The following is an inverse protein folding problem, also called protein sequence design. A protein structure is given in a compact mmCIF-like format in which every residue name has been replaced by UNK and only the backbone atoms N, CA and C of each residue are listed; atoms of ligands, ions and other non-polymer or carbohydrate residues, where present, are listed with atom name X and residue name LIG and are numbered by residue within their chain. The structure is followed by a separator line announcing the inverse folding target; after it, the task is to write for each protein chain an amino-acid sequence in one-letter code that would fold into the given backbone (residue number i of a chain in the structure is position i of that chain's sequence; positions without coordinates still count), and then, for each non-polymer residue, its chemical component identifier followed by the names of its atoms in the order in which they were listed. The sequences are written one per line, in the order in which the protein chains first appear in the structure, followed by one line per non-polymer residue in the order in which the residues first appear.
data_IF_539998045358
#
_entry.id   IF_539998045358
#
_cell.length_a   1.000
_cell.length_b   1.000
_cell.length_c   1.000
_cell.angle_alpha   90.00
_cell.angle_beta   90.00
_cell.angle_gamma   90.00
#
_symmetry.space_group_name_H-M   'P 1'
#
loop_
_entity.id
_entity.type
_entity.pdbx_description
1 polymer ?
#
# COMPACT_ATOMS: atom_id res chain seq x y z
N UNK A 1 -15.96 -33.97 -12.91
CA UNK A 1 -15.78 -33.30 -12.32
C UNK A 1 -14.40 -32.57 -12.54
N UNK A 2 -14.07 -30.45 -12.88
CA UNK A 2 -12.49 -30.89 -13.07
C UNK A 2 -11.88 -30.69 -11.85
N UNK A 3 -11.01 -31.08 -11.38
CA UNK A 3 -10.20 -31.36 -10.36
C UNK A 3 -9.57 -29.95 -9.92
N UNK A 4 -9.70 -29.41 -8.92
CA UNK A 4 -9.03 -28.17 -7.95
C UNK A 4 -8.12 -27.97 -8.00
N UNK A 5 -7.26 -27.22 -8.88
CA UNK A 5 -5.94 -27.53 -9.00
C UNK A 5 -5.54 -26.23 -7.20
N UNK A 6 -3.82 -26.65 -6.79
CA UNK A 6 -3.75 -26.03 -5.88
C UNK A 6 -2.46 -25.27 -5.28
N UNK A 7 -2.15 -24.05 -4.89
CA UNK A 7 -1.10 -23.83 -5.18
C UNK A 7 -0.96 -23.76 -3.56
N UNK A 8 0.56 -24.58 -3.70
CA UNK A 8 1.17 -24.19 -2.00
C UNK A 8 1.70 -22.89 -1.68
N UNK A 9 1.44 -21.82 -0.63
CA UNK A 9 2.30 -20.89 0.26
C UNK A 9 3.49 -21.62 0.88
N UNK A 10 4.66 -20.87 1.07
CA UNK A 10 5.52 -21.41 1.93
C UNK A 10 5.51 -20.26 3.11
N UNK A 11 5.29 -20.55 4.45
CA UNK A 11 5.54 -19.53 5.48
C UNK A 11 6.59 -20.04 6.63
N UNK A 12 6.83 -19.23 7.33
CA UNK A 12 8.15 -19.79 8.44
C UNK A 12 7.16 -20.55 9.27
N UNK A 13 7.77 -21.85 9.81
CA UNK A 13 7.31 -23.06 10.45
C UNK A 13 6.82 -23.10 12.07
N UNK A 14 7.92 -22.07 12.34
CA UNK A 14 8.02 -21.65 14.08
C UNK A 14 7.03 -20.64 14.79
N UNK A 15 6.45 -19.77 13.82
CA UNK A 15 5.47 -19.08 14.24
C UNK A 15 4.63 -18.31 12.98
N UNK A 16 3.44 -17.83 13.63
CA UNK A 16 2.54 -17.35 12.66
C UNK A 16 2.69 -15.82 11.88
N UNK A 17 2.74 -15.59 10.83
CA UNK A 17 3.20 -14.49 10.30
C UNK A 17 2.31 -13.24 9.71
N UNK A 18 0.80 -13.80 10.16
CA UNK A 18 -0.85 -13.25 9.88
C UNK A 18 -1.54 -13.93 9.67
N UNK A 19 -2.54 -13.54 8.76
CA UNK A 19 -3.74 -13.84 8.27
C UNK A 19 -4.00 -13.71 6.76
N UNK A 20 -4.03 -15.46 6.00
CA UNK A 20 -4.62 -15.39 4.75
C UNK A 20 -5.97 -15.18 4.19
N UNK A 21 -6.28 -14.69 3.53
CA UNK A 21 -7.67 -14.64 2.76
C UNK A 21 -8.05 -14.79 1.24
N UNK A 22 -9.13 -14.67 1.12
CA UNK A 22 -9.53 -14.79 -0.51
C UNK A 22 -9.98 -13.62 -0.47
N UNK A 23 -9.70 -13.05 -1.74
CA UNK A 23 -10.37 -12.17 -2.05
C UNK A 23 -11.75 -12.09 -2.75
N UNK A 24 -12.64 -11.23 -2.18
CA UNK A 24 -14.25 -11.47 -2.90
C UNK A 24 -14.58 -10.13 -3.72
N UNK A 25 -14.02 -10.32 -5.08
CA UNK A 25 -13.82 -9.94 -5.75
C UNK A 25 -15.17 -8.94 -6.33
N UNK A 26 -16.37 -9.81 -5.99
CA UNK A 26 -17.52 -9.27 -6.20
C UNK A 26 -18.20 -8.68 -5.13
N UNK A 27 -17.54 -8.32 -4.24
CA UNK A 27 -18.72 -6.88 -3.20
C UNK A 27 -17.87 -5.82 -3.44
N UNK A 28 -18.45 -4.79 -3.47
CA UNK A 28 -17.72 -3.32 -3.57
C UNK A 28 -17.69 -2.60 -1.77
N UNK A 29 -17.62 -3.86 -1.42
CA UNK A 29 -17.13 -3.51 0.26
C UNK A 29 -15.99 -4.67 0.23
N UNK A 30 -14.79 -3.98 1.36
CA UNK A 30 -13.73 -4.71 1.09
C UNK A 30 -14.18 -5.78 2.28
N UNK A 31 -14.85 -5.71 3.13
CA UNK A 31 -15.49 -6.41 4.48
C UNK A 31 -15.50 -7.93 3.90
N UNK A 32 -15.69 -8.02 3.27
CA UNK A 32 -15.96 -9.85 2.82
C UNK A 32 -15.00 -10.72 2.25
N UNK A 33 -13.84 -10.16 2.14
CA UNK A 33 -12.39 -11.21 1.97
C UNK A 33 -12.90 -12.37 3.24
N UNK A 34 -12.41 -13.35 2.21
CA UNK A 34 -13.29 -14.98 3.49
C UNK A 34 -11.61 -15.17 4.29
N UNK A 35 -11.52 -15.43 5.32
CA UNK A 35 -10.72 -15.87 6.09
C UNK A 35 -10.03 -17.59 5.63
N UNK A 36 -9.01 -17.57 5.05
CA UNK A 36 -8.41 -18.88 4.42
C UNK A 36 -7.75 -19.94 5.55
N UNK A 37 -6.44 -18.80 6.61
CA UNK A 37 -5.88 -19.76 7.58
C UNK A 37 -4.83 -18.53 8.03
N UNK A 38 -4.33 -19.24 9.10
CA UNK A 38 -2.77 -18.88 9.84
C UNK A 38 -1.69 -18.78 8.44
N UNK A 39 -1.35 -17.90 8.22
CA UNK A 39 -0.06 -17.54 7.81
C UNK A 39 1.04 -18.48 8.63
N UNK A 40 1.28 -19.92 8.28
CA UNK A 40 2.17 -20.31 9.23
C UNK A 40 2.67 -21.98 8.81
N UNK A 41 3.71 -22.42 8.38
CA UNK A 41 4.41 -23.16 7.66
C UNK A 41 3.66 -23.51 6.16
N UNK A 42 3.28 -24.49 5.69
CA UNK A 42 3.00 -24.45 4.29
C UNK A 42 0.87 -24.31 4.29
N UNK A 43 0.54 -23.94 3.48
CA UNK A 43 -0.57 -23.33 3.16
C UNK A 43 -0.76 -23.98 1.77
N UNK A 44 -2.02 -24.94 1.24
CA UNK A 44 -2.46 -25.04 0.23
C UNK A 44 -3.91 -24.28 0.21
N UNK A 45 -3.64 -23.71 -0.98
CA UNK A 45 -4.95 -22.61 -1.81
C UNK A 45 -5.60 -23.27 -3.23
N UNK A 46 -6.47 -23.06 -3.05
CA UNK A 46 -7.22 -23.21 -4.51
C UNK A 46 -6.55 -22.24 -5.11
N UNK A 47 -5.82 -22.70 -6.54
CA UNK A 47 -5.60 -21.68 -7.45
C UNK A 47 -5.88 -20.39 -8.15
N UNK A 48 -7.67 -20.70 -7.98
CA UNK A 48 -8.30 -19.94 -8.32
C UNK A 48 -8.85 -18.85 -7.90
N UNK A 49 -8.35 -18.76 -6.35
CA UNK A 49 -8.29 -17.72 -5.73
C UNK A 49 -7.51 -17.19 -5.68
N UNK A 50 -7.83 -15.80 -5.56
CA UNK A 50 -6.56 -14.71 -5.39
C UNK A 50 -6.72 -14.56 -4.00
N UNK A 51 -5.40 -14.27 -3.67
CA UNK A 51 -4.85 -13.92 -1.70
C UNK A 51 -4.24 -12.66 -1.75
N UNK A 52 -5.33 -12.50 -0.30
CA UNK A 52 -4.64 -11.13 0.35
C UNK A 52 -3.50 -11.77 1.55
N UNK A 53 -2.48 -11.24 2.17
CA UNK A 53 -1.95 -11.70 3.41
C UNK A 53 -2.21 -10.02 4.30
N UNK A 54 -2.50 -10.49 5.10
CA UNK A 54 -2.36 -9.13 6.36
C UNK A 54 -1.30 -9.79 7.04
N UNK A 55 -0.36 -9.13 7.28
CA UNK A 55 1.10 -9.69 8.24
C UNK A 55 0.82 -9.05 9.85
N UNK A 56 1.50 -10.04 10.63
CA UNK A 56 0.90 -9.15 11.94
C UNK A 56 2.36 -7.95 12.35
N UNK A 57 1.85 -7.18 13.53
CA UNK A 57 2.97 -6.58 13.54
C UNK A 57 4.12 -7.40 13.96
N UNK A 58 4.25 -8.59 14.45
CA UNK A 58 5.48 -8.86 15.21
C UNK A 58 6.45 -9.61 14.59
N UNK A 59 6.01 -10.27 13.23
CA UNK A 59 6.69 -10.61 12.04
C UNK A 59 7.22 -10.12 10.99
N UNK A 60 7.55 -8.38 11.25
CA UNK A 60 8.07 -7.43 10.24
C UNK A 60 9.26 -7.54 10.78
N UNK A 61 9.52 -7.83 11.45
CA UNK A 61 10.67 -7.77 12.30
C UNK A 61 12.25 -8.21 11.12
N UNK A 62 11.49 -9.38 10.83
CA UNK A 62 12.29 -10.17 9.63
C UNK A 62 10.98 -10.48 8.75
N UNK A 63 11.41 -10.24 7.41
CA UNK A 63 10.46 -10.31 6.12
C UNK A 63 11.25 -10.99 5.26
N UNK A 64 12.27 -11.80 5.41
CA UNK A 64 12.67 -12.93 4.35
C UNK A 64 12.18 -13.95 4.24
N UNK A 65 10.86 -14.15 4.70
CA UNK A 65 10.22 -15.13 4.56
C UNK A 65 8.94 -14.35 3.52
N UNK A 66 9.14 -13.46 3.15
CA UNK A 66 8.44 -13.44 1.39
C UNK A 66 9.28 -13.33 -0.11
N UNK A 67 10.63 -13.76 0.33
CA UNK A 67 10.88 -14.27 -0.55
C UNK A 67 10.54 -16.10 -1.01
N UNK A 68 10.08 -16.55 -0.20
CA UNK A 68 9.52 -17.82 -0.28
C UNK A 68 7.93 -17.66 -1.13
N UNK A 69 7.60 -16.95 -1.12
CA UNK A 69 5.95 -16.66 -1.69
C UNK A 69 6.27 -15.58 -3.08
N UNK A 70 6.10 -16.76 -4.06
CA UNK A 70 5.70 -16.19 -5.35
C UNK A 70 5.63 -15.47 -6.16
N UNK A 71 6.14 -14.56 -7.18
CA UNK A 71 5.48 -13.09 -7.34
C UNK A 71 4.06 -13.11 -7.93
N UNK A 72 3.14 -14.36 -8.19
CA UNK A 72 1.81 -14.59 -8.81
C UNK A 72 0.69 -14.80 -7.33
N UNK A 73 1.38 -15.38 -6.31
CA UNK A 73 0.48 -16.03 -5.42
C UNK A 73 -0.25 -14.99 -4.06
N UNK A 74 0.18 -13.72 -4.63
CA UNK A 74 -0.35 -12.32 -3.97
C UNK A 74 -0.88 -11.44 -4.44
N UNK A 75 -2.01 -10.66 -4.38
CA UNK A 75 -2.88 -9.47 -5.19
C UNK A 75 -2.80 -8.45 -3.99
N UNK A 76 -2.97 -8.74 -2.85
CA UNK A 76 -2.87 -7.45 -1.87
C UNK A 76 -1.67 -7.96 -0.47
N UNK A 77 -1.38 -7.19 -0.35
CA UNK A 77 -0.50 -6.93 1.40
C UNK A 77 -0.49 -6.34 1.89
N UNK A 78 -0.95 -6.18 3.31
CA UNK A 78 -1.22 -4.98 4.13
C UNK A 78 0.13 -5.83 5.49
N UNK A 79 0.73 -4.21 5.92
CA UNK A 79 1.86 -4.15 6.26
C UNK A 79 1.96 -2.74 7.53
N UNK A 80 0.94 -2.39 7.56
CA UNK A 80 0.18 -1.32 8.45
C UNK A 80 0.44 -1.68 9.75
N UNK A 81 0.84 -0.74 10.38
CA UNK A 81 0.95 -0.88 11.59
C UNK A 81 2.12 -1.94 12.27
N UNK A 82 3.07 -2.18 11.09
CA UNK A 82 4.15 -3.77 11.91
C UNK A 82 5.83 -2.52 11.73
N UNK A 83 6.41 -3.46 12.36
CA UNK A 83 7.95 -2.83 12.33
C UNK A 83 8.60 -2.95 10.92
N UNK A 84 7.84 -2.68 9.68
CA UNK A 84 8.71 -2.94 8.07
C UNK A 84 9.06 -1.66 8.11
N UNK A 85 10.55 -1.61 7.49
CA UNK A 85 12.07 -0.55 7.24
C UNK A 85 12.52 -0.31 5.96
N UNK A 86 13.05 0.54 5.86
CA UNK A 86 13.62 0.20 4.82
C UNK A 86 14.44 -0.61 3.96
N UNK A 87 15.37 -1.01 5.12
CA UNK A 87 15.87 -2.12 4.68
C UNK A 87 15.64 -3.52 4.23
N UNK A 88 14.05 -3.91 5.28
CA UNK A 88 13.37 -5.16 4.92
C UNK A 88 12.16 -4.96 3.83
N UNK A 89 11.80 -3.42 3.04
CA UNK A 89 10.85 -3.24 2.35
C UNK A 89 11.46 -3.71 1.01
N UNK A 90 12.52 -4.21 0.52
CA UNK A 90 13.04 -4.86 -0.34
C UNK A 90 12.71 -5.97 -0.76
N UNK A 91 12.58 -6.78 -0.01
CA UNK A 91 11.73 -8.14 0.22
C UNK A 91 10.56 -8.15 -0.60
N UNK A 92 9.68 -6.95 -0.89
CA UNK A 92 8.35 -7.16 -1.83
C UNK A 92 8.63 -7.02 -2.89
N UNK A 93 9.81 -5.83 -3.44
CA UNK A 93 9.94 -5.96 -5.00
C UNK A 93 10.01 -6.79 -5.96
N UNK A 94 9.59 -8.35 -5.72
CA UNK A 94 9.55 -9.47 -6.48
C UNK A 94 8.01 -10.05 -6.66
N UNK A 95 7.23 -9.10 -5.80
CA UNK A 95 5.47 -9.66 -5.38
C UNK A 95 4.63 -8.45 -6.79
N UNK A 96 5.49 -8.71 -8.38
CA UNK A 96 4.76 -7.65 -8.77
C UNK A 96 3.76 -7.94 -9.37
N UNK A 97 3.13 -8.67 -8.82
CA UNK A 97 1.30 -8.79 -9.18
C UNK A 97 0.26 -8.76 -8.16
N UNK A 98 1.09 -7.83 -7.34
CA UNK A 98 0.62 -7.28 -6.29
C UNK A 98 -0.49 -5.76 -7.04
N UNK A 99 -1.66 -5.50 -6.58
CA UNK A 99 -2.69 -5.26 -6.95
C UNK A 99 -2.87 -3.94 -5.95
N UNK A 100 -2.56 -4.68 -4.65
CA UNK A 100 -3.24 -3.36 -3.04
C UNK A 100 -1.92 -3.67 -2.18
N UNK A 101 -0.71 -2.58 -1.82
CA UNK A 101 0.34 -2.87 -1.13
C UNK A 101 -0.55 -1.58 -0.07
N UNK A 102 -0.29 -1.92 1.39
CA UNK A 102 -0.37 -0.65 2.41
C UNK A 102 0.60 -0.60 3.76
N UNK A 103 1.34 0.16 3.56
CA UNK A 103 2.47 0.54 4.98
C UNK A 103 1.64 1.57 5.71
N UNK A 104 -0.07 1.72 5.83
CA UNK A 104 -0.01 2.98 6.85
C UNK A 104 0.55 2.52 8.59
N UNK A 105 0.83 4.07 8.98
CA UNK A 105 1.17 3.94 10.27
C UNK A 105 2.40 2.90 10.57
N UNK A 106 3.39 3.15 9.76
CA UNK A 106 5.00 2.47 10.15
C UNK A 106 5.78 4.32 10.31
N UNK A 107 5.21 4.71 11.29
CA UNK A 107 6.26 6.13 11.05
C UNK A 107 7.64 5.95 11.11
N UNK A 108 8.26 6.85 10.65
CA UNK A 108 10.01 7.32 10.34
C UNK A 108 10.39 5.76 10.19
N UNK A 109 10.00 4.71 9.95
CA UNK A 109 10.72 3.46 9.54
C UNK A 109 10.74 3.43 8.05
N UNK A 110 9.75 4.16 6.93
CA UNK A 110 10.01 3.85 5.51
C UNK A 110 10.24 5.67 5.43
N UNK A 111 11.36 5.92 4.17
CA UNK A 111 11.31 6.85 3.58
C UNK A 111 11.69 7.06 1.90
N UNK A 112 11.80 7.76 1.15
CA UNK A 112 12.14 8.31 0.23
C UNK A 112 13.31 6.90 -0.51
N UNK A 113 14.31 6.42 0.50
CA UNK A 113 15.16 5.46 -0.41
C UNK A 113 14.49 4.14 0.14
N UNK A 114 13.64 3.79 1.00
CA UNK A 114 13.27 2.13 1.24
C UNK A 114 12.36 2.29 -0.41
N UNK A 115 11.34 3.46 -0.26
CA UNK A 115 10.34 3.43 -1.58
C UNK A 115 11.00 2.83 -2.67
N UNK A 116 12.15 2.98 -3.05
CA UNK A 116 12.97 2.87 -4.33
C UNK A 116 12.59 1.25 -4.87
N UNK A 117 12.36 0.40 -3.70
CA UNK A 117 12.25 -1.01 -3.69
C UNK A 117 10.22 -1.41 -4.34
N UNK A 118 9.30 -0.25 -4.50
CA UNK A 118 8.56 0.00 -5.13
C UNK A 118 8.49 -0.40 -6.28
N UNK A 119 9.08 0.79 -7.40
CA UNK A 119 9.49 0.71 -8.94
C UNK A 119 9.16 0.05 -9.45
N UNK A 120 8.87 -1.59 -9.38
CA UNK A 120 8.35 -3.04 -10.11
C UNK A 120 6.91 -3.17 -10.04
N UNK A 121 6.51 -2.74 -8.52
CA UNK A 121 4.80 -3.01 -8.69
C UNK A 121 4.24 -2.27 -9.51
N UNK A 122 4.72 -2.14 -10.80
CA UNK A 122 3.77 -1.42 -11.64
C UNK A 122 1.97 -2.04 -11.94
N UNK A 123 1.60 -2.93 -11.24
CA UNK A 123 -0.07 -3.58 -11.24
C UNK A 123 -0.63 -3.12 -10.06
N UNK A 124 0.16 -1.95 -9.38
CA UNK A 124 -0.70 -1.45 -8.21
C UNK A 124 -1.26 -0.79 -8.75
N UNK A 125 -3.02 -0.76 -8.02
CA UNK A 125 -4.00 0.08 -8.01
C UNK A 125 -4.40 0.74 -6.36
N UNK A 126 -3.74 0.20 -5.53
CA UNK A 126 -3.92 0.97 -4.52
C UNK A 126 -2.69 0.79 -3.91
N UNK A 127 -2.16 2.25 -2.87
CA UNK A 127 -1.31 2.10 -2.43
C UNK A 127 -0.88 2.85 -1.11
N UNK A 128 -1.07 2.29 0.48
CA UNK A 128 -1.16 3.02 1.51
C UNK A 128 0.37 3.64 2.12
N UNK A 129 0.42 4.93 1.84
CA UNK A 129 1.66 5.70 2.77
C UNK A 129 1.41 6.17 3.77
N UNK A 130 0.45 6.41 4.04
CA UNK A 130 0.02 7.50 5.54
C UNK A 130 1.36 7.03 6.89
N UNK A 131 1.44 8.54 7.32
CA UNK A 131 2.35 8.18 8.78
C UNK A 131 3.49 7.57 8.14
N UNK A 132 3.91 7.81 7.14
CA UNK A 132 5.96 7.61 6.53
C UNK A 132 6.32 8.75 6.47
N UNK A 133 7.66 8.35 6.19
CA UNK A 133 9.17 9.73 6.11
C UNK A 133 9.06 9.90 4.78
N UNK A 134 8.25 9.96 3.82
CA UNK A 134 8.11 9.69 2.29
C UNK A 134 8.23 11.45 2.21
N UNK A 135 8.88 11.84 1.11
CA UNK A 135 8.70 13.00 0.54
C UNK A 135 8.29 12.74 -1.01
N UNK A 136 9.26 14.19 -1.81
CA UNK A 136 8.34 14.20 -2.95
C UNK A 136 9.01 13.02 -3.96
N UNK A 137 10.19 12.50 -3.63
CA UNK A 137 10.92 11.52 -4.17
C UNK A 137 10.35 10.35 -4.29
N UNK A 138 9.82 10.08 -3.33
CA UNK A 138 8.41 8.64 -3.58
C UNK A 138 7.59 8.85 -4.76
N UNK A 139 6.96 10.30 -4.48
CA UNK A 139 5.83 10.87 -5.69
C UNK A 139 6.73 10.17 -7.22
N UNK A 140 8.26 10.47 -7.29
CA UNK A 140 8.05 10.75 -8.82
C UNK A 140 8.99 9.25 -9.14
N UNK A 141 8.73 8.20 -7.75
CA UNK A 141 8.82 6.37 -8.21
C UNK A 141 7.36 6.16 -8.58
N UNK A 142 6.52 6.71 -8.09
CA UNK A 142 4.85 6.27 -8.40
C UNK A 142 4.33 6.50 -9.39
N UNK A 143 4.98 8.01 -10.33
CA UNK A 143 4.79 8.29 -11.74
C UNK A 143 4.05 7.29 -12.85
N UNK A 144 5.32 6.13 -12.84
CA UNK A 144 5.31 4.83 -13.68
C UNK A 144 3.94 4.57 -13.13
N UNK A 145 3.78 3.72 -12.37
CA UNK A 145 2.38 3.42 -11.60
C UNK A 145 0.56 3.71 -12.46
N UNK A 146 0.89 3.60 -13.66
CA UNK A 146 -0.59 4.25 -14.38
C UNK A 146 -1.68 3.52 -14.27
N UNK A 147 -1.37 1.87 -13.43
CA UNK A 147 -2.81 1.60 -13.23
C UNK A 147 -2.98 1.95 -11.78
N UNK A 148 -2.40 2.86 -11.04
CA UNK A 148 -2.72 3.50 -9.68
C UNK A 148 -4.39 4.23 -9.48
N UNK A 149 -5.29 3.84 -9.19
CA UNK A 149 -6.36 4.21 -8.71
C UNK A 149 -6.70 4.93 -7.57
N UNK A 150 -5.83 4.38 -6.70
CA UNK A 150 -6.09 5.05 -5.09
C UNK A 150 -4.48 5.18 -4.29
N UNK A 151 -4.43 6.43 -4.29
CA UNK A 151 -3.12 6.73 -3.17
C UNK A 151 -3.49 7.24 -1.88
N UNK A 152 -2.99 6.98 -0.36
CA UNK A 152 -3.17 7.58 0.42
C UNK A 152 -1.70 8.22 1.40
N UNK A 153 -1.44 9.25 1.31
CA UNK A 153 -0.59 10.36 1.36
C UNK A 153 -0.49 11.03 2.44
N UNK A 154 -1.52 10.79 3.94
CA UNK A 154 -1.71 11.42 5.06
C UNK A 154 -0.31 11.77 5.90
N UNK A 155 0.28 12.52 6.26
CA UNK A 155 1.19 13.13 7.17
C UNK A 155 2.62 12.49 6.97
N UNK A 156 3.04 12.67 5.52
CA UNK A 156 3.80 12.36 5.05
C UNK A 156 4.83 13.82 4.61
N UNK A 157 5.91 13.70 4.46
CA UNK A 157 6.65 15.09 4.02
C UNK A 157 6.45 16.14 2.78
N UNK A 158 5.57 15.06 1.99
CA UNK A 158 5.03 15.58 0.69
C UNK A 158 4.56 16.54 0.34
N UNK A 159 5.08 17.73 -0.16
CA UNK A 159 4.51 19.13 -1.13
C UNK A 159 3.90 19.39 -2.40
N UNK A 160 3.45 20.39 -2.14
CA UNK A 160 2.38 20.62 -3.48
C UNK A 160 3.72 20.48 -4.53
N UNK A 161 4.82 20.31 -4.68
CA UNK A 161 5.60 20.19 -5.95
C UNK A 161 5.95 18.63 -6.06
N UNK A 162 5.57 18.11 -5.13
CA UNK A 162 5.44 16.44 -5.18
C UNK A 162 4.33 16.12 -5.51
N UNK A 163 3.11 16.57 -5.88
CA UNK A 163 2.03 16.14 -6.31
C UNK A 163 2.23 16.18 -7.94
N UNK A 164 2.89 17.63 -8.13
CA UNK A 164 3.00 17.56 -10.03
C UNK A 164 3.12 16.38 -10.52
N UNK A 165 4.16 15.18 -9.61
CA UNK A 165 4.36 13.82 -10.21
C UNK A 165 3.08 12.91 -10.61
N UNK A 166 2.23 13.45 -9.57
CA UNK A 166 0.94 12.83 -9.93
C UNK A 166 0.11 13.23 -11.13
N UNK A 167 0.05 13.71 -11.82
CA UNK A 167 0.12 14.30 -12.70
C UNK A 167 -0.06 13.21 -13.86
N UNK A 168 0.15 12.59 -14.24
CA UNK A 168 0.67 11.88 -15.73
C UNK A 168 -0.39 10.36 -14.69
N UNK A 169 -0.63 10.38 -13.53
CA UNK A 169 -2.24 9.17 -13.40
C UNK A 169 -3.09 9.11 -13.44
N UNK A 170 -3.35 9.44 -14.62
CA UNK A 170 -4.91 9.41 -15.25
C UNK A 170 -5.55 8.37 -15.03
N UNK A 171 -5.37 7.52 -14.48
CA UNK A 171 -6.39 6.04 -13.78
C UNK A 171 -6.31 6.93 -12.18
N UNK A 172 -6.14 7.43 -11.76
CA UNK A 172 -6.21 7.58 -10.16
C UNK A 172 -7.56 8.85 -9.41
N UNK A 173 -8.41 7.83 -9.19
CA UNK A 173 -9.54 7.36 -8.78
C UNK A 173 -9.60 8.68 -8.00
N UNK A 174 -9.11 8.44 -6.56
CA UNK A 174 -8.76 9.01 -4.98
C UNK A 174 -7.31 9.09 -4.62
N UNK A 175 -7.34 10.40 -4.10
CA UNK A 175 -6.36 10.57 -3.26
C UNK A 175 -6.52 10.80 -1.82
N UNK A 176 -6.09 10.35 -0.77
CA UNK A 176 -6.43 10.87 0.74
C UNK A 176 -5.05 11.46 1.14
N UNK A 177 -5.22 12.58 1.71
CA UNK A 177 -4.52 13.27 2.69
C UNK A 177 -4.74 12.88 4.20
N UNK A 178 -5.79 12.33 4.39
CA UNK A 178 -6.42 12.37 5.92
C UNK A 178 -5.22 11.42 6.38
N UNK A 179 -5.37 11.42 8.04
CA UNK A 179 -4.80 11.07 9.51
C UNK A 179 -5.53 11.45 10.16
N UNK A 180 -6.79 10.44 10.84
CA UNK A 180 -7.20 10.52 12.06
C UNK A 180 -6.49 10.22 13.55
N UNK A 181 -5.28 9.97 13.12
CA UNK A 181 -3.67 9.89 14.34
C UNK A 181 -2.80 10.26 13.75
N UNK A 182 -2.59 11.43 13.20
CA UNK A 182 -1.25 11.99 13.22
C UNK A 182 0.12 12.13 13.90
N UNK A 183 -0.72 12.39 15.50
CA UNK A 183 0.22 12.65 16.17
C UNK A 183 0.54 13.98 16.39
N UNK A 184 0.13 14.94 15.52
CA UNK A 184 0.56 16.29 15.38
C UNK A 184 1.39 16.44 14.51
N UNK A 185 1.76 15.32 13.94
CA UNK A 185 2.58 15.35 12.31
C UNK A 185 2.03 16.46 11.09
N UNK A 186 2.64 17.75 10.40
CA UNK A 186 1.98 18.53 9.30
C UNK A 186 1.60 17.33 8.03
N UNK A 187 0.88 17.96 7.00
CA UNK A 187 0.65 18.16 6.40
C UNK A 187 1.49 19.10 5.43
N UNK A 188 2.21 19.17 4.50
CA UNK A 188 2.98 20.06 4.01
C UNK A 188 2.15 20.43 1.99
N UNK A 189 1.25 19.77 1.99
CA UNK A 189 0.68 19.85 0.81
C UNK A 189 -0.34 21.01 1.79
N UNK A 190 -0.60 22.41 0.13
CA UNK A 190 -1.65 23.45 0.27
C UNK A 190 -2.56 23.44 -0.33
N UNK A 191 -3.36 24.16 0.32
CA UNK A 191 -4.82 24.37 -1.03
C UNK A 191 -4.67 24.55 -2.17
N UNK A 192 -3.33 25.31 -2.48
CA UNK A 192 -2.96 25.74 -3.80
C UNK A 192 -2.31 23.95 -4.50
N UNK A 193 -1.56 23.42 -3.67
CA UNK A 193 -1.24 21.81 -4.14
C UNK A 193 -2.51 21.05 -4.56
N UNK A 194 -3.34 21.16 -3.66
CA UNK A 194 -4.86 20.30 -4.07
C UNK A 194 -5.72 20.87 -5.63
N UNK A 195 -5.40 22.14 -5.49
CA UNK A 195 -6.47 22.91 -6.39
C UNK A 195 -5.75 22.59 -7.71
N UNK A 196 -4.44 22.75 -7.91
CA UNK A 196 -3.66 22.15 -9.00
C UNK A 196 -3.71 20.69 -9.47
N UNK A 197 -3.97 19.95 -8.09
CA UNK A 197 -4.25 18.12 -9.00
C UNK A 197 -5.90 18.10 -9.27
N UNK A 198 -6.45 18.71 -8.14
CA UNK A 198 -7.73 18.78 -8.88
C UNK A 198 -8.07 19.84 -10.48
N UNK A 199 -7.07 20.22 -10.73
CA UNK A 199 -6.99 20.72 -12.34
C UNK A 199 -6.40 19.58 -13.21
N UNK A 200 -5.31 19.43 -12.60
CA UNK A 200 -5.00 18.33 -13.71
C UNK A 200 -5.52 16.70 -13.80
N UNK A 201 -5.64 16.51 -12.92
CA UNK A 201 -7.20 15.21 -12.60
C UNK A 201 -8.38 15.70 -12.25
N UNK A 202 -9.48 15.85 -12.81
CA UNK A 202 -10.86 16.82 -12.64
C UNK A 202 -11.78 15.54 -11.93
N UNK A 203 -11.13 14.06 -12.28
CA UNK A 203 -12.05 13.11 -11.88
C UNK A 203 -11.89 12.18 -10.48
N UNK A 204 -10.23 12.14 -9.35
CA UNK A 204 -10.39 12.51 -9.03
C UNK A 204 -10.35 12.73 -7.22
N UNK A 205 -10.61 11.71 -6.59
CA UNK A 205 -11.28 12.42 -5.40
C UNK A 205 -10.51 12.81 -4.24
N UNK A 206 -10.92 13.97 -4.03
CA UNK A 206 -9.44 14.36 -3.05
C UNK A 206 -10.48 14.13 -1.61
N UNK A 207 -9.47 13.77 -0.46
CA UNK A 207 -10.60 13.14 0.65
C UNK A 207 -9.14 13.94 1.82
N UNK A 208 -9.80 14.55 2.55
CA UNK A 208 -8.73 14.85 3.97
C UNK A 208 -9.63 14.74 5.14
N UNK A 209 -9.90 14.58 6.37
CA UNK A 209 -11.03 14.47 7.05
C UNK A 209 -10.51 15.89 8.06
N UNK A 210 -9.31 16.72 8.45
CA UNK A 210 -9.68 18.12 8.69
C UNK A 210 -8.67 18.77 7.36
N UNK A 211 -9.46 20.03 6.99
CA UNK A 211 -8.99 20.69 6.14
C UNK A 211 -8.41 22.15 6.87
N UNK A 212 -8.18 22.35 8.46
CA UNK A 212 -8.51 23.01 8.85
C UNK A 212 -6.98 24.07 8.80
N UNK A 213 -5.90 22.96 8.72
CA UNK A 213 -4.68 23.54 8.36
C UNK A 213 -4.51 24.16 7.27
N UNK A 214 -5.36 23.78 6.09
CA UNK A 214 -5.32 24.84 5.28
C UNK A 214 -5.59 26.17 5.17
N UNK A 215 -6.51 26.29 6.44
CA UNK A 215 -7.00 27.77 6.96
C UNK A 215 -5.80 28.60 7.62
N UNK A 216 -5.01 27.92 8.22
CA UNK A 216 -4.12 29.09 8.57
C UNK A 216 -2.72 29.93 7.60
N UNK A 217 -2.66 30.05 5.86
CA UNK A 217 -2.19 30.41 5.03
C UNK A 217 -2.58 31.62 4.57
N UNK A 218 -3.73 32.25 5.72
CA UNK A 218 -3.77 33.70 5.09
C UNK A 218 -2.64 34.79 5.39
#
# INVERSE_FOLDING_TARGET
MLEKEFITLNFPKDYQVGWLFGINRKSNQYDKNVFYADAIGQVSVPSDISLMLNVNPQSAASMRWLTEIESTQLKQLYLGQTGINNENIQFISHLTSLEMLSFNHVYENINDLGTHHLKPLINLRSLGLNATDIGNITLSYLSDMHQLEYLSIGATNVTDNGLNQLYVLSSLKGICFDLAYSGGRKNYVTLKGIEGLQYCLPECKITACDLSYLLTDR
#
